data_IF_421978845307
#
_entry.id   IF_421978845307
#
_cell.length_a   1.000
_cell.length_b   1.000
_cell.length_c   1.000
_cell.angle_alpha   90.00
_cell.angle_beta   90.00
_cell.angle_gamma   90.00
#
_symmetry.space_group_name_H-M   'P 1'
#
loop_
_entity.id
_entity.type
_entity.pdbx_description
1 polymer ?
#
# COMPACT_ATOMS: atom_id res chain seq x y z
N UNK A 1 16.01 -0.85 25.50
CA UNK A 1 16.79 0.03 24.29
C UNK A 1 17.02 -1.33 23.36
N UNK A 2 16.21 -1.07 21.88
CA UNK A 2 15.78 -2.51 21.28
C UNK A 2 16.62 -2.46 20.23
N UNK A 3 17.98 -3.07 21.18
CA UNK A 3 18.79 -3.83 19.78
C UNK A 3 18.90 -4.61 18.91
N UNK A 4 18.03 -5.61 18.69
CA UNK A 4 17.77 -6.34 18.15
C UNK A 4 17.17 -5.92 16.69
N UNK A 5 16.26 -4.88 16.61
CA UNK A 5 15.54 -4.21 15.78
C UNK A 5 17.09 -3.50 14.91
N UNK A 6 17.91 -2.86 15.67
CA UNK A 6 18.61 -1.99 14.96
C UNK A 6 19.72 -3.38 14.54
N UNK A 7 20.36 -4.18 14.86
CA UNK A 7 20.90 -4.98 14.31
C UNK A 7 20.25 -5.74 12.85
N UNK A 8 19.31 -6.46 13.06
CA UNK A 8 18.68 -6.57 11.57
C UNK A 8 18.67 -5.71 10.69
N UNK A 9 18.48 -4.44 10.80
CA UNK A 9 18.06 -3.03 10.05
C UNK A 9 19.47 -3.06 9.37
N UNK A 10 20.22 -3.21 10.62
CA UNK A 10 22.01 -2.66 9.86
C UNK A 10 22.57 -3.98 8.69
N UNK A 11 21.99 -5.20 9.10
CA UNK A 11 22.27 -6.33 8.15
C UNK A 11 21.36 -6.21 6.97
N UNK A 12 20.62 -5.74 6.63
CA UNK A 12 19.51 -5.61 5.13
C UNK A 12 20.61 -4.45 4.40
N UNK A 13 20.80 -3.36 4.77
CA UNK A 13 21.68 -2.29 4.10
C UNK A 13 22.65 -2.77 3.93
N UNK A 14 23.66 -3.72 4.64
CA UNK A 14 25.05 -3.96 4.27
C UNK A 14 24.80 -5.20 3.73
N UNK A 15 23.60 -5.93 3.14
CA UNK A 15 23.28 -7.24 1.98
C UNK A 15 23.34 -6.47 0.77
N UNK A 16 22.39 -5.29 1.04
CA UNK A 16 22.35 -4.74 -0.42
C UNK A 16 23.53 -3.52 -0.30
N UNK A 17 23.73 -3.08 0.24
CA UNK A 17 25.25 -2.41 -0.33
C UNK A 17 26.46 -3.39 -1.19
N UNK A 18 26.11 -4.61 -0.13
CA UNK A 18 27.45 -5.90 -1.17
C UNK A 18 26.77 -6.07 -2.34
N UNK A 19 25.50 -6.32 -2.56
CA UNK A 19 25.07 -6.41 -3.80
C UNK A 19 25.43 -5.26 -5.00
N UNK A 20 25.14 -4.16 -4.97
CA UNK A 20 25.52 -2.95 -5.21
C UNK A 20 26.63 -2.69 -5.19
N UNK A 21 27.62 -3.08 -4.88
CA UNK A 21 29.18 -3.18 -4.81
C UNK A 21 29.40 -4.15 -6.11
N UNK A 22 28.92 -5.71 -5.97
CA UNK A 22 29.22 -6.38 -6.54
C UNK A 22 28.80 -5.80 -8.32
N UNK A 23 27.52 -5.36 -8.62
CA UNK A 23 27.53 -5.08 -9.69
C UNK A 23 28.63 -3.67 -10.58
N UNK A 24 28.67 -2.63 -9.91
CA UNK A 24 29.88 -1.96 -10.04
C UNK A 24 31.12 -2.60 -10.01
N UNK A 25 31.62 -3.05 -9.56
CA UNK A 25 33.05 -3.93 -9.47
C UNK A 25 33.43 -4.28 -10.77
N UNK A 26 33.51 -4.48 -11.59
CA UNK A 26 33.38 -4.97 -12.73
C UNK A 26 33.73 -3.62 -13.86
N UNK A 27 33.30 -2.03 -13.42
CA UNK A 27 33.36 -1.19 -13.77
C UNK A 27 34.58 -0.02 -13.29
N UNK A 28 35.16 -0.53 -12.02
CA UNK A 28 35.89 -0.06 -11.44
C UNK A 28 37.22 -0.47 -11.64
N UNK A 29 37.46 -1.52 -12.64
CA UNK A 29 38.78 -1.96 -12.85
C UNK A 29 39.68 -0.44 -13.56
N UNK A 30 41.12 -0.59 -12.92
CA UNK A 30 42.06 0.54 -14.29
C UNK A 30 42.09 -0.10 -15.34
N UNK A 31 42.45 0.88 -16.34
CA UNK A 31 42.57 0.49 -17.98
C UNK A 31 41.79 0.72 -18.80
N UNK A 32 40.14 0.46 -18.07
CA UNK A 32 39.14 0.56 -18.76
C UNK A 32 38.78 1.96 -19.93
N UNK A 33 38.85 1.87 -21.12
CA UNK A 33 38.36 2.56 -21.94
C UNK A 33 36.89 2.99 -22.10
N UNK A 34 37.01 4.41 -22.18
CA UNK A 34 35.04 4.98 -21.84
C UNK A 34 34.03 4.01 -22.65
N UNK A 35 34.82 3.81 -23.61
CA UNK A 35 33.50 2.85 -24.94
C UNK A 35 33.43 1.55 -24.22
N UNK A 36 34.36 0.55 -23.92
CA UNK A 36 34.16 -0.32 -23.60
C UNK A 36 33.51 -0.37 -21.61
N UNK A 37 33.80 0.73 -20.92
CA UNK A 37 33.02 1.17 -19.81
C UNK A 37 31.62 1.11 -20.19
N UNK A 38 31.56 1.60 -20.94
CA UNK A 38 30.00 1.90 -21.62
C UNK A 38 29.10 0.59 -21.89
N UNK A 39 29.74 0.17 -22.95
CA UNK A 39 29.56 -1.08 -23.45
C UNK A 39 28.93 -2.28 -21.89
N UNK A 40 30.11 -2.62 -21.26
CA UNK A 40 29.93 -2.98 -19.65
C UNK A 40 28.74 -2.79 -18.83
N UNK A 41 28.74 -1.43 -19.02
CA UNK A 41 27.58 -0.86 -18.03
C UNK A 41 25.84 -1.34 -18.64
N UNK A 42 26.30 -1.39 -19.92
CA UNK A 42 24.65 -1.56 -20.68
C UNK A 42 24.31 -3.31 -20.55
N UNK A 43 25.37 -4.29 -20.59
CA UNK A 43 25.51 -5.60 -20.74
C UNK A 43 25.04 -6.09 -18.91
N UNK A 44 25.70 -5.43 -18.09
CA UNK A 44 25.26 -5.26 -16.34
C UNK A 44 23.94 -5.03 -15.97
N UNK A 45 23.55 -3.57 -16.51
CA UNK A 45 21.99 -3.47 -16.90
C UNK A 45 20.88 -4.27 -17.20
N UNK A 46 21.35 -4.89 -18.66
CA UNK A 46 20.16 -5.55 -19.12
C UNK A 46 20.50 -7.07 -18.31
N UNK A 47 21.52 -7.47 -17.75
CA UNK A 47 21.67 -8.64 -16.93
C UNK A 47 21.21 -8.65 -15.75
N UNK A 48 20.89 -7.61 -14.81
CA UNK A 48 20.47 -7.27 -13.75
C UNK A 48 19.03 -6.68 -13.67
N UNK A 49 18.32 -6.60 -14.47
CA UNK A 49 17.02 -6.05 -14.72
C UNK A 49 17.19 -4.21 -14.18
N UNK A 50 18.13 -3.77 -14.75
CA UNK A 50 18.39 -2.26 -13.87
C UNK A 50 18.98 -1.37 -15.09
N UNK A 51 17.93 0.06 -14.63
CA UNK A 51 18.71 0.90 -15.79
C UNK A 51 20.10 1.45 -15.53
N UNK A 52 20.53 1.87 -17.17
CA UNK A 52 22.10 2.53 -17.30
C UNK A 52 22.69 3.34 -16.13
N UNK A 53 21.38 4.34 -15.88
CA UNK A 53 21.24 5.41 -14.94
C UNK A 53 21.78 4.93 -13.15
N UNK A 54 21.28 3.93 -12.64
CA UNK A 54 21.23 3.26 -11.59
C UNK A 54 22.67 2.92 -11.38
N UNK A 55 23.44 2.39 -12.53
CA UNK A 55 25.08 1.71 -12.23
C UNK A 55 26.02 3.30 -12.34
N UNK A 56 25.11 4.35 -13.02
CA UNK A 56 25.68 5.79 -12.62
C UNK A 56 26.22 6.29 -11.10
N UNK A 57 24.46 6.13 -10.75
CA UNK A 57 24.39 6.72 -9.12
C UNK A 57 25.20 5.59 -8.25
N UNK A 58 25.26 4.52 -7.99
CA UNK A 58 25.88 3.51 -7.70
C UNK A 58 27.61 4.09 -7.54
N UNK A 59 28.41 3.76 -8.66
CA UNK A 59 29.37 4.31 -8.86
C UNK A 59 29.68 6.02 -8.39
N UNK A 60 29.02 6.68 -8.09
CA UNK A 60 29.05 8.14 -8.17
C UNK A 60 28.82 8.15 -6.88
N UNK A 61 28.27 7.27 -6.31
CA UNK A 61 27.90 6.95 -4.76
C UNK A 61 29.59 6.47 -3.81
N UNK A 62 29.78 5.45 -4.26
CA UNK A 62 31.19 4.51 -4.19
C UNK A 62 32.16 5.50 -4.06
N UNK A 63 32.53 6.15 -5.39
CA UNK A 63 33.62 7.12 -5.68
C UNK A 63 33.30 8.66 -4.69
N UNK A 64 32.54 8.73 -4.18
CA UNK A 64 32.53 9.93 -2.95
C UNK A 64 32.35 9.34 -1.25
N UNK A 65 31.67 8.22 -1.33
CA UNK A 65 31.56 7.58 -0.02
C UNK A 65 31.99 6.46 0.42
N UNK A 66 32.62 5.71 -0.92
CA UNK A 66 33.35 4.45 -0.55
C UNK A 66 32.07 2.84 -0.51
N UNK A 67 32.29 2.05 0.19
CA UNK A 67 31.29 1.19 0.32
C UNK A 67 30.05 1.82 1.02
N UNK A 68 30.35 3.04 2.39
CA UNK A 68 29.26 3.84 2.71
C UNK A 68 27.98 4.26 1.61
N UNK A 69 28.70 4.67 0.91
CA UNK A 69 27.76 5.44 -0.17
C UNK A 69 26.57 4.46 -1.11
N UNK A 70 26.72 3.28 -0.54
CA UNK A 70 26.23 2.18 -1.38
C UNK A 70 25.19 1.64 -0.15
N UNK A 71 25.09 1.59 0.58
CA UNK A 71 24.16 1.63 1.63
C UNK A 71 23.29 2.19 1.86
N UNK A 72 21.69 1.22 1.27
CA UNK A 72 20.49 2.40 1.16
C UNK A 72 20.67 3.32 2.55
N UNK A 73 20.25 4.35 2.07
CA UNK A 73 19.84 5.67 3.08
C UNK A 73 18.65 5.04 4.01
N UNK A 74 18.55 5.43 5.58
CA UNK A 74 18.07 5.48 5.96
C UNK A 74 16.63 6.47 6.33
N UNK A 75 15.72 6.50 5.36
CA UNK A 75 14.59 7.13 5.59
C UNK A 75 14.05 6.87 6.75
N UNK A 76 14.03 7.72 7.54
CA UNK A 76 13.09 7.47 8.85
C UNK A 76 11.86 7.53 7.64
N UNK A 77 11.03 6.48 7.81
CA UNK A 77 9.21 6.79 7.37
C UNK A 77 8.79 8.19 8.17
N UNK A 78 8.67 8.89 7.25
CA UNK A 78 7.87 10.22 8.16
C UNK A 78 6.41 10.07 8.07
N UNK A 79 5.92 8.52 9.14
CA UNK A 79 4.73 8.47 9.52
C UNK A 79 4.07 9.30 10.02
N UNK A 80 3.66 9.96 9.02
CA UNK A 80 1.96 10.44 10.11
C UNK A 80 2.11 10.38 11.65
N UNK A 81 1.95 11.16 11.87
CA UNK A 81 1.92 11.13 13.48
C UNK A 81 1.32 9.73 13.92
N UNK A 82 1.51 9.17 15.23
CA UNK A 82 0.74 7.88 15.65
C UNK A 82 -0.75 8.62 15.78
N UNK A 83 -1.64 7.29 15.60
CA UNK A 83 -3.10 7.62 15.43
C UNK A 83 -3.51 8.25 17.30
N UNK A 84 -4.05 8.51 17.49
CA UNK A 84 -4.56 8.76 19.13
C UNK A 84 -4.84 7.38 19.22
N UNK A 85 -4.53 7.23 20.85
CA UNK A 85 -4.87 6.17 21.79
C UNK A 85 -6.19 5.28 21.74
N UNK A 86 -7.23 6.25 21.58
CA UNK A 86 -8.43 5.68 21.04
C UNK A 86 -8.90 5.34 19.73
N UNK A 87 -7.43 4.97 18.57
CA UNK A 87 -8.29 4.79 17.57
C UNK A 87 -8.97 4.18 16.91
N UNK A 88 -8.35 3.05 17.56
CA UNK A 88 -9.44 1.47 17.91
C UNK A 88 -11.07 1.57 17.55
N UNK A 89 -11.28 2.25 18.68
CA UNK A 89 -12.27 2.92 19.14
C UNK A 89 -13.31 3.47 17.65
N UNK A 90 -12.68 4.67 17.54
CA UNK A 90 -12.83 5.32 16.26
C UNK A 90 -13.20 4.72 15.22
N UNK A 91 -12.08 3.82 14.61
CA UNK A 91 -12.31 2.90 13.40
C UNK A 91 -13.84 2.22 13.35
N UNK A 92 -13.50 1.25 14.83
CA UNK A 92 -15.03 0.81 14.76
C UNK A 92 -16.07 1.25 14.81
N UNK A 93 -16.33 2.88 15.56
CA UNK A 93 -17.87 3.67 14.82
C UNK A 93 -17.60 4.42 14.06
N UNK A 94 -16.64 4.55 12.96
CA UNK A 94 -16.02 4.90 11.74
C UNK A 94 -16.52 4.18 10.89
N UNK A 95 -16.77 2.25 10.93
CA UNK A 95 -17.42 1.30 10.37
C UNK A 95 -18.86 1.21 10.42
N UNK A 96 -19.15 1.31 11.91
CA UNK A 96 -20.75 0.97 12.34
C UNK A 96 -21.63 2.53 11.38
N UNK A 97 -21.05 3.40 11.25
CA UNK A 97 -21.82 4.52 10.62
C UNK A 97 -21.83 4.58 9.03
N UNK A 98 -20.37 3.72 8.42
CA UNK A 98 -20.17 3.57 7.36
C UNK A 98 -21.74 1.78 6.92
N UNK A 99 -21.57 1.29 8.11
CA UNK A 99 -22.37 0.12 7.71
C UNK A 99 -24.08 1.27 7.60
N UNK A 100 -24.58 1.70 8.20
CA UNK A 100 -25.54 2.44 8.29
C UNK A 100 -25.98 3.10 7.12
N UNK A 101 -24.91 3.49 7.09
CA UNK A 101 -24.76 4.60 5.10
C UNK A 101 -23.81 4.22 4.52
N UNK A 102 -23.75 3.46 3.62
CA UNK A 102 -22.87 2.97 2.93
C UNK A 102 -22.53 4.19 1.96
N UNK A 103 -22.90 5.00 1.28
CA UNK A 103 -22.42 6.05 0.39
C UNK A 103 -22.17 7.18 1.38
N UNK A 104 -21.55 6.87 2.86
CA UNK A 104 -21.12 8.49 3.69
C UNK A 104 -20.21 9.34 3.64
N UNK A 105 -19.33 9.06 2.77
CA UNK A 105 -18.28 9.51 2.93
C UNK A 105 -17.33 9.59 4.09
N UNK A 106 -16.16 9.86 3.90
CA UNK A 106 -14.94 9.91 5.39
C UNK A 106 -15.11 11.20 6.24
N UNK A 107 -15.07 12.13 5.30
CA UNK A 107 -15.30 12.93 5.74
C UNK A 107 -16.32 13.94 6.60
N UNK A 108 -17.81 13.33 6.45
CA UNK A 108 -18.93 13.47 7.19
C UNK A 108 -18.66 12.00 8.17
N UNK A 109 -18.24 10.76 8.18
CA UNK A 109 -17.70 10.35 9.31
C UNK A 109 -17.18 11.03 10.28
N UNK A 110 -15.66 11.81 9.98
CA UNK A 110 -14.89 12.72 11.12
C UNK A 110 -16.10 13.58 11.43
N UNK A 111 -16.86 14.79 10.56
CA UNK A 111 -17.34 15.36 11.27
C UNK A 111 -18.66 15.04 12.75
N UNK A 112 -19.04 13.79 12.14
CA UNK A 112 -19.99 13.71 13.66
C UNK A 112 -19.40 13.01 14.40
N UNK A 113 -18.16 11.92 14.23
CA UNK A 113 -16.99 11.35 15.37
C UNK A 113 -17.08 12.99 16.57
N UNK A 114 -16.21 14.22 15.52
CA UNK A 114 -16.13 15.05 16.05
C UNK A 114 -17.22 15.62 17.07
N UNK A 115 -18.39 15.93 16.47
CA UNK A 115 -20.13 16.32 16.78
C UNK A 115 -20.41 15.48 18.19
N UNK A 116 -19.93 14.56 17.99
CA UNK A 116 -20.46 13.65 19.12
C UNK A 116 -19.27 14.07 20.38
N UNK A 117 -18.06 14.27 20.11
CA UNK A 117 -17.07 14.54 21.19
C UNK A 117 -16.15 13.31 21.56
N UNK A 118 -16.37 12.57 20.55
CA UNK A 118 -15.67 11.17 20.54
C UNK A 118 -14.18 11.90 19.78
N UNK A 119 -14.15 13.14 19.45
CA UNK A 119 -12.85 13.35 18.71
C UNK A 119 -12.29 14.81 19.01
N UNK A 120 -11.26 15.12 19.18
CA UNK A 120 -11.18 16.97 19.16
C UNK A 120 -11.01 17.22 17.41
N UNK A 121 -11.42 18.14 17.00
CA UNK A 121 -11.65 18.83 15.58
C UNK A 121 -10.05 18.85 15.10
N UNK A 122 -9.90 17.93 13.84
CA UNK A 122 -8.36 18.01 12.97
C UNK A 122 -7.54 16.99 13.71
N UNK A 123 -7.90 16.45 14.79
CA UNK A 123 -6.85 15.32 14.83
C UNK A 123 -7.06 13.65 14.32
N UNK A 124 -8.18 13.57 14.14
CA UNK A 124 -8.15 12.46 13.37
C UNK A 124 -8.07 12.89 11.87
N UNK A 125 -7.49 12.48 11.05
CA UNK A 125 -6.71 12.92 9.49
C UNK A 125 -7.42 12.09 8.71
N UNK A 126 -8.19 12.70 7.82
CA UNK A 126 -9.39 12.08 6.28
C UNK A 126 -8.84 10.92 6.30
N UNK A 127 -7.29 11.24 5.61
CA UNK A 127 -6.58 9.66 4.79
C UNK A 127 -6.06 8.98 5.70
N UNK A 128 -5.89 8.75 6.82
CA UNK A 128 -5.28 7.64 7.70
C UNK A 128 -7.23 7.16 7.93
N UNK A 129 -8.07 7.61 8.50
CA UNK A 129 -9.46 6.97 8.69
C UNK A 129 -9.89 6.05 7.55
N UNK A 130 -9.69 6.63 5.97
CA UNK A 130 -10.03 6.29 5.26
C UNK A 130 -9.40 4.69 4.69
N UNK A 131 -7.58 5.20 4.55
CA UNK A 131 -7.12 3.98 4.74
C UNK A 131 -7.35 2.86 5.78
N UNK A 132 -7.30 3.34 6.85
CA UNK A 132 -8.21 2.17 7.66
C UNK A 132 -9.49 1.31 7.79
N UNK A 133 -10.74 2.53 7.22
CA UNK A 133 -11.93 1.60 6.94
C UNK A 133 -11.32 0.92 5.75
N UNK A 134 -10.94 1.16 4.04
CA UNK A 134 -10.71 0.48 3.62
C UNK A 134 -9.71 -1.18 3.52
N UNK A 135 -9.04 -0.68 4.58
CA UNK A 135 -8.18 -2.20 5.20
C UNK A 135 -9.42 -3.06 5.54
N UNK A 136 -10.19 -2.23 6.70
CA UNK A 136 -11.31 -3.55 7.29
C UNK A 136 -12.51 -3.83 6.09
N UNK A 137 -12.47 -3.84 4.91
CA UNK A 137 -13.29 -4.23 4.06
C UNK A 137 -14.05 -3.00 3.43
N UNK A 138 -14.84 -1.69 4.34
CA UNK A 138 -15.60 -0.90 4.76
C UNK A 138 -15.45 0.19 3.10
N UNK A 139 -14.00 0.26 2.14
CA UNK A 139 -13.97 1.57 1.31
C UNK A 139 -14.74 2.05 0.63
N UNK A 140 -15.18 2.63 -0.27
CA UNK A 140 -15.99 2.91 -0.73
C UNK A 140 -16.49 2.13 -2.36
N UNK A 141 -15.64 2.21 -2.74
CA UNK A 141 -15.31 1.01 -4.15
C UNK A 141 -16.14 -0.71 -3.33
N UNK A 142 -15.37 -0.87 -2.68
CA UNK A 142 -16.06 -1.67 -1.53
C UNK A 142 -17.88 -2.23 -1.35
N UNK A 143 -17.89 -1.01 -0.98
CA UNK A 143 -19.52 -0.64 -0.69
C UNK A 143 -20.42 -0.47 -1.69
N UNK A 144 -19.74 0.41 -2.64
CA UNK A 144 -20.01 0.60 -4.15
C UNK A 144 -20.77 -1.17 -4.87
N UNK A 145 -19.55 -1.81 -4.80
CA UNK A 145 -19.38 -3.44 -5.16
C UNK A 145 -21.13 -4.35 -4.19
N UNK A 146 -20.93 -3.59 -3.02
CA UNK A 146 -21.65 -4.87 -2.10
C UNK A 146 -23.56 -4.62 -2.69
N UNK A 147 -23.65 -2.83 -2.90
CA UNK A 147 -24.93 -2.68 -3.45
C UNK A 147 -24.91 -3.12 -4.83
N UNK A 148 -24.40 -3.05 -5.78
CA UNK A 148 -24.12 -3.20 -7.20
C UNK A 148 -24.74 -5.42 -6.91
N UNK A 149 -23.77 -5.75 -6.25
CA UNK A 149 -24.41 -7.16 -5.89
C UNK A 149 -25.65 -7.61 -5.12
N UNK A 150 -25.66 -6.86 -4.19
CA UNK A 150 -27.60 -6.27 -3.55
C UNK A 150 -28.09 -6.80 -4.79
N UNK A 151 -28.12 -5.83 -5.64
CA UNK A 151 -29.31 -5.24 -6.81
C UNK A 151 -29.08 -6.24 -7.70
N UNK A 152 -28.28 -6.46 -8.66
CA UNK A 152 -28.06 -7.85 -9.28
C UNK A 152 -28.80 -8.74 -8.46
N UNK A 153 -28.85 -9.54 -7.41
CA UNK A 153 -29.26 -10.43 -6.49
C UNK A 153 -31.10 -10.40 -6.21
N UNK A 154 -31.14 -9.21 -6.17
CA UNK A 154 -32.96 -8.54 -5.84
C UNK A 154 -33.57 -8.50 -7.55
N UNK A 155 -32.77 -8.23 -8.82
CA UNK A 155 -33.32 -8.07 -9.72
C UNK A 155 -33.33 -9.68 -10.22
N UNK A 156 -32.42 -10.69 -9.68
CA UNK A 156 -32.50 -12.25 -10.48
C UNK A 156 -33.38 -12.83 -9.56
N UNK A 157 -33.64 -12.65 -7.89
CA UNK A 157 -35.11 -12.69 -7.36
C UNK A 157 -36.50 -12.58 -8.31
N UNK A 158 -36.28 -11.16 -8.49
CA UNK A 158 -37.58 -10.90 -8.88
C UNK A 158 -37.80 -11.24 -10.59
N UNK A 159 -36.94 -11.55 -11.05
CA UNK A 159 -37.07 -12.17 -12.63
C UNK A 159 -37.24 -13.58 -12.44
N UNK A 160 -36.67 -14.42 -11.40
CA UNK A 160 -36.84 -15.67 -10.69
C UNK A 160 -38.29 -16.03 -10.68
N UNK A 161 -39.11 -15.23 -9.61
CA UNK A 161 -40.31 -15.06 -9.04
C UNK A 161 -41.38 -14.49 -10.51
N UNK A 162 -40.60 -13.91 -11.04
CA UNK A 162 -41.99 -13.47 -11.94
C UNK A 162 -42.12 -14.66 -13.47
N UNK A 163 -40.72 -15.54 -13.41
CA UNK A 163 -40.88 -16.77 -14.12
C UNK A 163 -41.74 -17.68 -13.59
N UNK A 164 -41.41 -17.90 -12.27
CA UNK A 164 -42.54 -18.96 -11.68
C UNK A 164 -43.95 -18.48 -11.36
N UNK A 165 -44.46 -17.21 -11.34
CA UNK A 165 -46.04 -17.04 -11.57
C UNK A 165 -46.09 -17.35 -13.24
N UNK A 166 -45.66 -17.17 -13.76
CA UNK A 166 -45.64 -17.25 -15.65
C UNK A 166 -45.59 -18.74 -15.88
N UNK A 167 -45.25 -19.96 -15.10
CA UNK A 167 -45.15 -20.90 -15.08
C UNK A 167 -45.96 -21.28 -14.07
N UNK A 168 -47.43 -21.68 -14.26
CA UNK A 168 -48.12 -21.72 -13.24
C UNK A 168 -47.98 -23.39 -12.79
N UNK A 169 -47.45 -24.14 -11.83
CA UNK A 169 -47.13 -25.08 -11.28
C UNK A 169 -48.05 -24.95 -10.55
N UNK A 170 -48.94 -25.38 -10.49
CA UNK A 170 -50.04 -26.32 -9.37
C UNK A 170 -48.92 -27.76 -8.88
N UNK A 171 -48.63 -27.52 -7.82
CA UNK A 171 -48.12 -28.46 -6.94
C UNK A 171 -49.89 -29.03 -6.75
N UNK A 172 -49.78 -30.15 -6.92
CA UNK A 172 -51.63 -30.70 -6.51
C UNK A 172 -50.26 -31.61 -5.52
N UNK A 173 -51.08 -31.80 -4.21
CA UNK A 173 -50.80 -32.33 -2.89
C UNK A 173 -51.62 -33.87 -3.51
N UNK A 174 -50.60 -34.73 -3.34
CA UNK A 174 -51.40 -36.07 -2.32
C UNK A 174 -50.24 -36.14 -1.10
#
# INVERSE_FOLDING_TARGET
MNTSTTFTKQQWQDQEALRRFQLISPLLQAGLDDAKRLQLRRTIADQNNVSVRTLYRYEKAFSEKQFAGLKPADREKRRSQAPPENFDFLLEQAIQLRKEVPERSVSKIIYILEAEGLVAPGVLKRSTLERHIYRAGYGQKQMQMYKEARNSLYLFLLVKAAVDKHLGVRVTTI
#
